data_IF_566037734546
#
_entry.id   IF_566037734546
#
_cell.length_a   1.000
_cell.length_b   1.000
_cell.length_c   1.000
_cell.angle_alpha   90.00
_cell.angle_beta   90.00
_cell.angle_gamma   90.00
#
_symmetry.space_group_name_H-M   'P 1'
#
loop_
_entity.id
_entity.type
_entity.pdbx_description
1 polymer ?
#
# COMPACT_ATOMS: atom_id res chain seq x y z
N UNK A 1 65.84 71.68 -50.71
CA UNK A 1 66.14 72.75 -49.56
C UNK A 1 66.15 71.84 -48.65
N UNK A 2 67.47 71.79 -47.60
CA UNK A 2 67.64 71.98 -46.35
C UNK A 2 66.67 71.65 -45.13
N UNK A 3 67.10 70.26 -44.42
CA UNK A 3 67.55 70.15 -43.23
C UNK A 3 66.64 71.10 -42.18
N UNK A 4 66.69 70.27 -40.90
CA UNK A 4 67.00 69.43 -39.87
C UNK A 4 65.90 69.04 -39.12
N UNK A 5 65.93 67.58 -38.42
CA UNK A 5 66.67 67.03 -37.51
C UNK A 5 66.83 66.99 -36.41
N UNK A 6 66.37 65.62 -35.33
CA UNK A 6 66.63 65.73 -33.67
C UNK A 6 66.11 64.36 -33.42
N UNK A 7 66.14 63.23 -33.75
CA UNK A 7 67.37 62.49 -32.81
C UNK A 7 67.31 62.09 -31.67
N UNK A 8 66.93 61.44 -31.20
CA UNK A 8 67.60 60.69 -30.09
C UNK A 8 66.65 59.08 -29.92
N UNK A 9 66.90 58.15 -29.79
CA UNK A 9 67.56 57.14 -29.56
C UNK A 9 67.27 56.00 -28.40
N UNK A 10 67.37 54.50 -29.07
CA UNK A 10 68.27 53.37 -28.08
C UNK A 10 66.04 52.52 -27.50
N UNK A 11 66.16 51.23 -27.87
CA UNK A 11 66.71 50.62 -28.23
C UNK A 11 66.72 48.93 -28.37
N UNK A 12 67.07 48.39 -29.60
CA UNK A 12 66.29 47.03 -30.25
C UNK A 12 65.07 45.85 -29.40
N UNK A 13 64.81 45.30 -30.39
CA UNK A 13 63.80 44.04 -30.39
C UNK A 13 63.25 43.41 -31.47
N UNK A 14 63.69 43.16 -32.03
CA UNK A 14 62.67 42.28 -33.40
C UNK A 14 62.08 40.97 -32.20
N UNK A 15 60.88 41.16 -32.67
CA UNK A 15 60.81 39.37 -32.67
C UNK A 15 58.88 39.58 -33.23
N UNK A 16 59.02 39.13 -34.88
CA UNK A 16 57.76 38.38 -35.41
C UNK A 16 56.97 37.42 -34.67
N UNK A 17 55.79 37.46 -34.31
CA UNK A 17 54.29 36.34 -34.70
C UNK A 17 53.51 36.84 -34.35
N UNK A 18 52.38 36.12 -35.06
CA UNK A 18 50.52 36.59 -35.27
C UNK A 18 49.66 35.99 -34.36
N UNK A 19 48.59 37.26 -34.29
CA UNK A 19 48.06 37.17 -33.21
C UNK A 19 46.96 36.08 -33.44
N UNK A 20 46.67 35.61 -34.30
CA UNK A 20 45.88 33.90 -34.71
C UNK A 20 46.04 32.76 -34.45
N UNK A 21 46.38 32.65 -32.83
CA UNK A 21 46.27 31.34 -31.78
C UNK A 21 45.99 31.37 -30.90
N UNK A 22 44.63 32.17 -30.19
CA UNK A 22 44.42 32.80 -28.75
C UNK A 22 42.83 31.95 -29.11
N UNK A 23 42.13 32.39 -29.84
CA UNK A 23 40.57 32.11 -30.27
C UNK A 23 40.53 30.53 -30.17
N UNK A 24 41.49 29.51 -31.19
CA UNK A 24 40.84 28.25 -31.01
C UNK A 24 41.27 27.41 -29.71
N UNK A 25 42.19 27.80 -28.79
CA UNK A 25 42.73 27.11 -27.20
C UNK A 25 41.42 27.06 -26.31
N UNK A 26 40.70 28.19 -26.35
CA UNK A 26 39.46 28.55 -25.25
C UNK A 26 38.13 27.70 -25.96
N UNK A 27 38.25 27.87 -27.20
CA UNK A 27 36.70 26.50 -27.44
C UNK A 27 37.04 25.04 -27.17
N UNK A 28 38.89 24.72 -27.40
CA UNK A 28 38.97 23.38 -27.18
C UNK A 28 38.99 22.95 -25.94
N UNK A 29 39.58 23.89 -24.92
CA UNK A 29 38.83 23.37 -23.60
C UNK A 29 37.91 23.17 -23.01
N UNK A 30 36.61 24.12 -23.69
CA UNK A 30 35.28 23.80 -23.11
C UNK A 30 34.92 21.94 -23.80
N UNK A 31 35.37 22.34 -24.99
CA UNK A 31 34.66 21.02 -25.82
C UNK A 31 35.11 19.54 -24.98
N UNK A 32 36.52 19.56 -24.82
CA UNK A 32 37.02 18.43 -23.72
C UNK A 32 36.65 18.18 -22.57
N UNK A 33 36.05 19.04 -21.65
CA UNK A 33 35.28 18.92 -20.44
C UNK A 33 34.02 18.01 -20.31
N UNK A 34 33.31 18.42 -21.45
CA UNK A 34 31.92 17.28 -21.73
C UNK A 34 32.23 16.40 -22.06
N UNK A 35 33.23 16.06 -22.71
CA UNK A 35 33.58 14.42 -23.33
C UNK A 35 34.12 13.86 -22.30
N UNK A 36 34.70 14.01 -21.42
CA UNK A 36 35.70 12.93 -20.17
C UNK A 36 34.61 12.86 -19.34
N UNK A 37 33.31 13.24 -19.16
CA UNK A 37 32.40 12.99 -17.84
C UNK A 37 31.26 11.81 -19.24
N UNK A 38 31.22 12.40 -20.18
CA UNK A 38 30.29 10.81 -20.85
C UNK A 38 31.08 9.80 -21.01
N UNK A 39 32.59 10.11 -21.31
CA UNK A 39 33.37 8.84 -21.47
C UNK A 39 33.43 7.97 -20.21
N UNK A 40 33.12 8.77 -19.00
CA UNK A 40 33.66 7.84 -17.99
C UNK A 40 32.92 7.08 -17.32
N UNK A 41 31.19 8.34 -17.48
CA UNK A 41 29.97 7.03 -17.43
C UNK A 41 29.78 5.77 -18.16
N UNK A 42 30.10 5.97 -19.41
CA UNK A 42 30.10 4.99 -20.52
C UNK A 42 30.83 3.86 -20.11
N UNK A 43 32.41 4.24 -19.30
CA UNK A 43 32.97 3.02 -18.47
C UNK A 43 32.48 2.32 -17.80
N UNK A 44 32.29 3.50 -16.79
CA UNK A 44 31.71 2.73 -15.30
C UNK A 44 30.07 1.86 -15.64
N UNK A 45 29.22 1.91 -17.15
CA UNK A 45 28.34 0.95 -17.22
C UNK A 45 29.35 0.21 -17.95
N UNK A 46 30.02 0.18 -18.98
CA UNK A 46 30.92 -1.05 -19.24
C UNK A 46 31.43 -2.13 -18.33
N UNK A 47 32.18 -1.84 -17.69
CA UNK A 47 32.93 -2.36 -16.22
C UNK A 47 31.93 -3.46 -15.66
N UNK A 48 30.92 -2.39 -15.18
CA UNK A 48 28.72 -2.79 -14.17
C UNK A 48 28.21 -3.59 -15.43
N UNK A 49 28.51 -3.84 -16.43
CA UNK A 49 28.32 -5.08 -16.95
C UNK A 49 29.24 -6.41 -17.18
N UNK A 50 29.98 -5.91 -17.67
CA UNK A 50 31.63 -6.94 -17.46
C UNK A 50 31.69 -7.81 -16.05
N UNK A 51 31.58 -7.06 -15.68
CA UNK A 51 31.24 -7.50 -13.71
C UNK A 51 29.93 -8.49 -13.36
N UNK A 52 29.24 -8.65 -14.39
CA UNK A 52 28.18 -9.42 -14.15
C UNK A 52 28.25 -10.48 -14.82
N UNK A 53 27.37 -11.72 -13.95
CA UNK A 53 27.29 -12.78 -14.64
C UNK A 53 26.74 -13.01 -16.15
N UNK A 54 27.13 -14.06 -16.47
CA UNK A 54 26.54 -14.21 -18.16
C UNK A 54 24.94 -14.64 -17.96
N UNK A 55 24.09 -14.87 -16.80
CA UNK A 55 22.58 -15.27 -17.17
C UNK A 55 22.24 -13.68 -16.50
N UNK A 56 22.50 -13.40 -15.43
CA UNK A 56 22.25 -11.56 -15.57
C UNK A 56 22.60 -10.49 -16.57
N UNK A 57 23.51 -10.77 -17.34
CA UNK A 57 23.49 -10.15 -18.53
C UNK A 57 22.52 -10.27 -19.47
N UNK A 58 21.95 -11.42 -19.36
CA UNK A 58 21.31 -12.37 -20.50
C UNK A 58 19.66 -11.75 -20.08
N UNK A 59 19.75 -11.63 -18.49
CA UNK A 59 18.23 -11.23 -18.02
C UNK A 59 18.18 -9.64 -18.34
N UNK A 60 18.97 -8.55 -18.51
CA UNK A 60 18.83 -7.54 -18.56
C UNK A 60 18.76 -6.89 -19.76
N UNK A 61 19.55 -7.90 -21.00
CA UNK A 61 19.28 -7.88 -22.06
C UNK A 61 17.68 -8.45 -22.66
N UNK A 62 17.33 -9.06 -22.33
CA UNK A 62 15.86 -9.60 -22.47
C UNK A 62 15.25 -8.78 -21.93
N UNK A 63 14.97 -8.16 -20.91
CA UNK A 63 14.53 -6.37 -19.88
C UNK A 63 14.51 -5.79 -21.15
N UNK A 64 15.70 -5.12 -21.59
CA UNK A 64 15.40 -4.34 -21.98
C UNK A 64 14.93 -4.36 -23.48
N UNK A 65 14.87 -5.22 -24.40
CA UNK A 65 14.29 -5.86 -25.61
C UNK A 65 12.89 -6.00 -25.31
N UNK A 66 12.00 -6.37 -24.44
CA UNK A 66 10.83 -6.05 -23.68
C UNK A 66 10.52 -4.71 -23.92
N UNK A 67 11.63 -3.97 -23.15
CA UNK A 67 11.30 -2.56 -23.10
C UNK A 67 10.97 -1.32 -24.48
N UNK A 68 12.27 -2.19 -25.56
CA UNK A 68 12.09 -1.47 -26.79
C UNK A 68 10.89 -1.84 -27.27
N UNK A 69 10.86 -2.69 -27.45
CA UNK A 69 9.31 -3.33 -27.87
C UNK A 69 7.70 -2.78 -26.95
N UNK A 70 7.93 -1.67 -26.25
CA UNK A 70 6.17 -1.21 -25.54
C UNK A 70 6.62 0.33 -26.45
N UNK A 71 4.98 0.62 -26.41
CA UNK A 71 5.09 2.14 -27.26
C UNK A 71 5.27 3.00 -26.23
N UNK A 72 5.50 4.34 -26.64
CA UNK A 72 5.98 5.32 -25.74
C UNK A 72 5.23 5.59 -24.57
N UNK A 73 3.71 5.79 -25.17
CA UNK A 73 2.61 5.74 -23.89
C UNK A 73 3.22 4.21 -22.77
N UNK A 74 3.33 3.55 -23.02
CA UNK A 74 3.82 2.48 -21.99
C UNK A 74 4.99 2.43 -21.33
N UNK A 75 6.07 2.91 -22.29
CA UNK A 75 7.14 3.52 -21.48
C UNK A 75 7.30 4.79 -21.18
N UNK A 76 6.30 5.43 -21.26
CA UNK A 76 6.29 7.33 -20.56
C UNK A 76 5.35 6.53 -18.76
N UNK A 77 4.24 5.78 -18.60
CA UNK A 77 3.66 4.46 -17.34
C UNK A 77 4.58 3.69 -16.94
N UNK A 78 5.68 3.21 -17.55
CA UNK A 78 6.78 2.82 -16.52
C UNK A 78 7.85 3.76 -16.32
N UNK A 79 7.96 4.37 -16.66
CA UNK A 79 8.96 5.61 -15.99
C UNK A 79 8.43 6.08 -15.24
N UNK A 80 7.20 6.99 -15.11
CA UNK A 80 6.39 7.13 -14.04
C UNK A 80 6.57 6.53 -12.75
N UNK A 81 6.24 5.04 -12.76
CA UNK A 81 6.05 4.18 -11.92
C UNK A 81 7.19 3.87 -11.23
N UNK A 82 8.52 4.04 -11.93
CA UNK A 82 9.87 4.09 -11.60
C UNK A 82 10.06 5.03 -10.78
N UNK A 83 9.62 6.29 -11.09
CA UNK A 83 10.19 7.86 -10.96
C UNK A 83 9.51 7.61 -9.33
N UNK A 84 8.25 7.36 -9.05
CA UNK A 84 7.30 7.16 -8.11
C UNK A 84 7.81 6.04 -6.57
N UNK A 85 8.25 4.75 -7.46
CA UNK A 85 9.03 4.25 -6.75
C UNK A 85 10.28 4.52 -5.66
N UNK A 86 11.27 5.58 -6.74
CA UNK A 86 12.55 5.92 -6.39
C UNK A 86 12.06 7.11 -5.49
N UNK A 87 10.99 7.84 -4.96
CA UNK A 87 10.63 8.69 -4.04
C UNK A 87 10.34 7.78 -2.95
N UNK A 88 9.47 6.58 -2.54
CA UNK A 88 9.12 6.15 -1.85
C UNK A 88 10.69 5.83 -0.58
N UNK A 89 10.31 5.79 0.48
CA UNK A 89 11.00 5.52 1.33
C UNK A 89 11.48 4.69 1.68
N UNK A 90 12.76 4.00 2.28
CA UNK A 90 12.86 2.76 2.85
C UNK A 90 12.01 2.03 3.31
N UNK A 91 11.35 2.29 4.67
CA UNK A 91 10.24 1.41 4.16
C UNK A 91 8.95 1.21 3.92
N UNK A 92 8.83 2.05 2.80
CA UNK A 92 7.52 1.65 2.16
C UNK A 92 8.38 1.27 0.79
N UNK A 93 9.38 0.97 0.69
CA UNK A 93 10.39 -0.32 -0.39
C UNK A 93 10.13 -1.59 0.19
N UNK A 94 10.46 -1.34 1.63
CA UNK A 94 10.54 -2.70 2.53
C UNK A 94 8.90 -2.95 2.64
N UNK A 95 7.65 -2.55 2.49
CA UNK A 95 6.25 -2.37 2.68
C UNK A 95 5.75 -3.27 1.26
N UNK A 96 6.21 -2.70 0.10
CA UNK A 96 6.20 -2.74 -0.84
C UNK A 96 7.11 -4.58 -1.22
N UNK A 97 8.00 -4.86 -0.33
CA UNK A 97 8.69 -6.06 -0.91
C UNK A 97 7.85 -7.16 -0.30
N UNK A 98 7.45 -6.91 1.04
CA UNK A 98 7.08 -7.64 1.81
C UNK A 98 5.68 -8.21 1.38
N UNK A 99 4.59 -7.41 0.32
CA UNK A 99 3.50 -7.71 0.16
C UNK A 99 3.84 -8.27 -1.20
N UNK A 100 4.91 -8.01 -2.30
CA UNK A 100 5.32 -8.49 -3.35
C UNK A 100 5.13 -10.48 -2.49
N UNK A 101 6.11 -10.39 -2.11
CA UNK A 101 6.58 -12.16 -1.37
C UNK A 101 5.12 -12.88 -0.62
N UNK A 102 5.04 -12.33 0.15
CA UNK A 102 3.19 -12.48 0.63
C UNK A 102 2.39 -12.85 -0.93
N UNK A 103 2.37 -12.27 -1.94
CA UNK A 103 2.16 -12.28 -3.17
C UNK A 103 2.04 -13.35 -3.63
N UNK A 104 3.35 -13.89 -4.00
CA UNK A 104 4.34 -14.62 -4.21
C UNK A 104 3.89 -16.34 -3.66
N UNK A 105 4.19 -16.60 -2.71
CA UNK A 105 3.99 -17.27 -1.66
C UNK A 105 2.51 -17.85 -1.46
N UNK A 106 1.04 -16.94 -2.07
CA UNK A 106 0.34 -17.44 -2.46
C UNK A 106 0.12 -18.55 -3.30
N UNK A 107 -1.05 -19.61 -3.50
CA UNK A 107 -1.25 -20.80 -4.51
C UNK A 107 -1.62 -20.41 -5.60
N UNK A 108 -1.22 -20.40 -7.10
CA UNK A 108 -1.31 -20.01 -8.20
C UNK A 108 -3.22 -19.80 -8.36
N UNK A 109 -3.93 -20.67 -8.01
CA UNK A 109 -5.36 -20.11 -7.66
C UNK A 109 -5.93 -19.20 -6.82
N UNK A 110 -5.36 -19.16 -5.85
CA UNK A 110 -4.73 -17.70 -4.84
C UNK A 110 -4.66 -16.27 -6.01
N UNK A 111 -3.47 -16.51 -5.85
CA UNK A 111 -3.21 -15.11 -7.20
C UNK A 111 -3.94 -15.24 -8.48
N UNK A 112 -4.79 -16.32 -8.91
CA UNK A 112 -5.61 -15.89 -10.12
C UNK A 112 -6.64 -15.21 -9.19
N UNK A 113 -7.45 -15.45 -8.21
CA UNK A 113 -8.79 -14.48 -7.81
C UNK A 113 -8.06 -13.31 -7.29
N UNK A 114 -6.75 -13.25 -6.84
CA UNK A 114 -6.77 -12.21 -6.73
C UNK A 114 -6.36 -10.60 -8.19
N UNK A 115 -5.63 -11.69 -8.79
CA UNK A 115 -5.74 -10.75 -10.09
C UNK A 115 -7.48 -10.81 -10.85
N UNK A 116 -7.94 -11.36 -10.82
CA UNK A 116 -9.17 -11.62 -11.23
C UNK A 116 -10.26 -10.23 -10.67
N UNK A 117 -9.78 -10.25 -9.39
CA UNK A 117 -10.99 -9.03 -8.55
C UNK A 117 -10.64 -7.80 -9.58
N UNK A 118 -9.25 -7.44 -10.13
CA UNK A 118 -9.11 -6.17 -10.54
C UNK A 118 -8.61 -6.46 -11.58
N UNK A 119 -9.17 -7.06 -12.72
CA UNK A 119 -9.14 -7.87 -13.84
C UNK A 119 -10.66 -6.87 -14.79
N UNK A 120 -10.42 -6.47 -15.28
CA UNK A 120 -11.91 -5.54 -15.75
C UNK A 120 -12.16 -3.99 -15.06
N UNK A 121 -11.79 -3.66 -13.90
CA UNK A 121 -11.21 -3.02 -13.10
C UNK A 121 -10.67 -1.75 -13.73
N UNK A 122 -11.19 -0.23 -14.11
CA UNK A 122 -10.17 1.14 -14.49
C UNK A 122 -9.72 1.38 -13.57
N UNK A 123 -8.76 2.36 -13.72
CA UNK A 123 -7.73 2.81 -12.64
C UNK A 123 -8.37 3.98 -11.77
N UNK A 124 -9.38 4.27 -12.28
CA UNK A 124 -10.01 4.54 -10.72
C UNK A 124 -11.08 4.03 -10.13
N UNK A 125 -11.81 2.92 -10.59
CA UNK A 125 -12.44 2.07 -10.03
C UNK A 125 -11.19 1.39 -8.83
N UNK A 126 -10.43 0.82 -9.42
CA UNK A 126 -8.94 0.41 -8.38
C UNK A 126 -9.13 1.03 -6.95
N UNK A 127 -8.37 2.70 -7.80
CA UNK A 127 -8.15 3.41 -6.85
C UNK A 127 -9.29 3.34 -5.42
N UNK A 128 -10.74 3.78 -6.24
CA UNK A 128 -11.27 3.19 -5.12
C UNK A 128 -12.22 2.20 -4.12
N UNK A 129 -12.03 1.15 -4.91
CA UNK A 129 -11.65 -0.20 -4.37
C UNK A 129 -10.82 -0.23 -3.01
N UNK A 130 -8.96 0.07 -3.79
CA UNK A 130 -8.33 0.13 -3.13
C UNK A 130 -8.39 1.23 -1.25
N UNK A 131 -8.84 2.15 -1.77
CA UNK A 131 -9.02 3.01 -0.76
C UNK A 131 -10.63 2.70 0.82
N UNK A 132 -11.81 2.36 -0.16
CA UNK A 132 -12.45 1.32 0.73
C UNK A 132 -11.75 0.58 1.24
N UNK A 133 -10.91 -0.65 0.89
CA UNK A 133 -9.89 -0.92 1.72
C UNK A 133 -9.42 -0.37 3.01
N UNK A 134 -8.56 0.37 2.90
CA UNK A 134 -7.74 1.25 3.48
C UNK A 134 -8.63 1.83 4.50
N UNK A 135 -9.73 2.43 4.21
CA UNK A 135 -10.80 3.01 5.56
C UNK A 135 -11.11 2.20 5.68
N UNK A 136 -11.96 0.76 5.51
CA UNK A 136 -11.85 -0.06 6.57
C UNK A 136 -11.38 -0.76 7.42
N UNK A 137 -9.87 -0.96 7.03
CA UNK A 137 -8.60 -1.50 7.53
C UNK A 137 -8.50 -0.02 9.05
N UNK A 138 -8.71 1.25 8.63
CA UNK A 138 -8.50 2.12 9.17
C UNK A 138 -9.56 2.00 10.24
N UNK A 139 -11.26 1.51 10.33
CA UNK A 139 -12.09 1.62 11.13
C UNK A 139 -11.72 0.45 12.15
N UNK A 140 -10.78 -0.43 12.08
CA UNK A 140 -10.60 -1.27 12.94
C UNK A 140 -9.56 -0.73 14.12
N UNK A 141 -10.25 -1.31 15.20
CA UNK A 141 -8.66 -1.03 16.48
C UNK A 141 -7.86 -1.46 15.97
N UNK A 142 -6.59 -0.65 16.09
CA UNK A 142 -5.08 -1.21 15.90
C UNK A 142 -5.05 -2.32 17.08
N UNK A 143 -5.26 -1.79 18.34
CA UNK A 143 -5.28 -3.13 19.16
C UNK A 143 -5.79 -4.59 18.81
N UNK A 144 -7.34 -4.64 18.74
CA UNK A 144 -7.87 -5.63 18.04
C UNK A 144 -7.53 -6.49 16.78
N UNK A 145 -6.97 -5.64 16.19
CA UNK A 145 -6.88 -6.10 14.81
C UNK A 145 -5.41 -6.98 15.10
N UNK A 146 -4.73 -6.31 15.62
CA UNK A 146 -3.44 -7.14 15.98
C UNK A 146 -3.07 -7.89 16.92
N UNK A 147 -4.53 -8.19 18.18
CA UNK A 147 -4.77 -9.47 18.97
C UNK A 147 -5.43 -10.35 17.82
N UNK A 148 -6.19 -10.13 16.74
CA UNK A 148 -6.59 -11.16 16.20
C UNK A 148 -5.41 -11.88 14.73
N UNK A 149 -4.40 -10.88 14.65
CA UNK A 149 -3.19 -11.34 13.99
C UNK A 149 -2.70 -12.52 14.74
N UNK A 150 -2.25 -12.11 15.77
CA UNK A 150 -1.24 -12.84 16.69
C UNK A 150 -2.30 -14.19 17.19
N UNK A 151 -3.44 -14.02 17.62
CA UNK A 151 -4.53 -15.51 17.15
C UNK A 151 -4.39 -16.21 16.12
N UNK A 152 -4.89 -15.73 15.01
CA UNK A 152 -4.17 -16.41 13.56
C UNK A 152 -3.03 -16.92 13.69
N UNK A 153 -2.08 -16.20 13.92
CA UNK A 153 -0.64 -16.30 14.06
C UNK A 153 -0.50 -17.71 14.80
N UNK A 154 -0.90 -18.09 15.97
CA UNK A 154 -0.40 -18.82 17.02
C UNK A 154 -1.37 -20.38 16.44
N UNK A 155 -2.46 -20.16 15.54
CA UNK A 155 -3.29 -20.78 15.10
C UNK A 155 -2.71 -22.50 14.10
N UNK A 156 -2.51 -23.39 14.06
CA UNK A 156 -2.23 -24.50 13.07
C UNK A 156 -3.31 -24.08 11.71
N UNK A 157 -2.89 -24.51 10.70
CA UNK A 157 -3.25 -24.53 9.48
C UNK A 157 -5.14 -25.13 9.59
N UNK A 158 -5.33 -25.75 10.08
CA UNK A 158 -6.64 -26.32 10.13
C UNK A 158 -7.50 -25.69 11.25
N UNK A 159 -6.73 -25.30 12.44
CA UNK A 159 -7.47 -24.59 13.58
C UNK A 159 -7.60 -23.16 12.66
N UNK A 160 -6.75 -22.41 11.82
CA UNK A 160 -7.40 -21.11 11.43
C UNK A 160 -8.16 -21.17 9.89
N UNK A 161 -8.51 -22.47 9.31
CA UNK A 161 -9.53 -22.50 8.87
C UNK A 161 -10.90 -22.98 9.65
N UNK A 162 -11.05 -23.69 10.34
CA UNK A 162 -12.45 -23.69 11.02
C UNK A 162 -12.28 -22.51 12.02
N UNK A 163 -11.57 -21.63 12.08
CA UNK A 163 -11.87 -20.15 13.12
C UNK A 163 -12.13 -18.96 11.53
N UNK A 164 -11.50 -19.41 10.42
CA UNK A 164 -11.99 -18.21 9.22
C UNK A 164 -14.10 -18.81 9.28
N UNK A 165 -13.90 -20.22 8.97
CA UNK A 165 -15.42 -20.15 9.04
C UNK A 165 -16.17 -20.37 9.60
N UNK A 166 -15.82 -19.93 10.94
CA UNK A 166 -16.87 -19.87 11.90
C UNK A 166 -17.10 -18.42 12.25
N UNK A 167 -16.04 -17.79 12.17
CA UNK A 167 -16.33 -16.10 11.13
C UNK A 167 -16.81 -15.80 10.83
N UNK A 168 -16.92 -16.57 9.25
CA UNK A 168 -17.80 -16.18 7.99
C UNK A 168 -19.38 -16.83 8.00
N UNK A 169 -19.63 -18.20 9.15
CA UNK A 169 -20.78 -18.63 9.55
C UNK A 169 -21.54 -17.25 10.39
N UNK A 170 -20.94 -16.73 11.15
CA UNK A 170 -21.08 -16.09 12.29
C UNK A 170 -21.51 -14.48 11.73
N UNK A 171 -21.02 -13.65 10.51
CA UNK A 171 -21.10 -12.74 9.72
C UNK A 171 -22.53 -12.99 8.84
N UNK A 172 -22.62 -14.27 8.66
CA UNK A 172 -23.77 -15.05 7.54
C UNK A 172 -25.01 -15.21 8.69
N UNK A 173 -24.95 -15.58 9.53
CA UNK A 173 -26.00 -15.73 10.80
C UNK A 173 -26.44 -14.63 11.74
N UNK A 174 -26.29 -13.30 10.66
CA UNK A 174 -27.39 -12.36 10.79
C UNK A 174 -26.72 -11.63 12.16
N UNK A 175 -25.52 -11.65 12.48
CA UNK A 175 -25.07 -10.29 13.52
C UNK A 175 -25.01 -9.58 12.48
N UNK A 176 -25.73 -8.11 12.81
CA UNK A 176 -25.74 -7.20 11.89
C UNK A 176 -23.95 -6.46 11.25
N UNK A 177 -23.71 -6.92 10.62
CA UNK A 177 -22.03 -6.38 9.93
C UNK A 177 -22.47 -5.00 9.53
N UNK A 178 -22.64 -3.99 10.42
CA UNK A 178 -22.77 -2.46 10.26
C UNK A 178 -21.59 -1.93 10.32
N UNK A 179 -21.48 -1.41 9.24
CA UNK A 179 -19.91 -0.45 9.09
C UNK A 179 -20.16 0.66 10.17
N UNK A 180 -19.19 1.57 10.78
CA UNK A 180 -19.30 2.54 11.77
C UNK A 180 -20.60 3.91 11.34
N UNK A 181 -20.37 3.68 10.47
CA UNK A 181 -21.53 4.80 9.71
C UNK A 181 -22.90 4.61 10.08
N UNK A 182 -23.08 3.49 9.05
CA UNK A 182 -24.28 2.34 9.34
C UNK A 182 -24.87 1.51 10.78
N UNK A 183 -23.78 2.09 11.80
CA UNK A 183 -24.24 1.98 13.28
C UNK A 183 -24.75 3.02 13.87
N UNK A 184 -24.20 3.85 13.39
CA UNK A 184 -24.44 5.88 13.67
C UNK A 184 -25.76 5.49 12.97
N UNK A 185 -26.12 5.92 12.38
CA UNK A 185 -27.29 5.69 11.16
C UNK A 185 -28.16 5.23 11.80
N UNK A 186 -28.34 3.80 12.15
CA UNK A 186 -29.42 3.04 12.84
C UNK A 186 -29.38 3.33 14.08
N UNK A 187 -28.50 3.93 15.11
CA UNK A 187 -28.85 4.10 16.66
C UNK A 187 -29.73 5.84 16.60
N UNK A 188 -29.20 6.55 15.35
CA UNK A 188 -29.99 7.77 15.10
C UNK A 188 -31.55 7.39 14.56
N UNK A 189 -31.56 6.40 14.02
CA UNK A 189 -32.96 6.25 14.14
C UNK A 189 -33.55 5.71 14.78
N UNK A 190 -32.83 4.47 15.72
CA UNK A 190 -33.12 3.81 16.77
C UNK A 190 -33.92 5.36 18.00
N UNK A 191 -32.69 6.45 17.75
CA UNK A 191 -33.77 7.64 18.94
C UNK A 191 -34.42 8.16 18.47
N UNK A 192 -34.45 8.17 17.01
CA UNK A 192 -35.70 9.49 16.64
C UNK A 192 -37.09 9.05 16.54
N UNK A 193 -36.95 7.03 16.80
CA UNK A 193 -38.61 6.08 17.22
C UNK A 193 -39.22 6.72 18.44
N UNK A 194 -40.59 6.93 18.00
CA UNK A 194 -41.25 6.82 19.15
C UNK A 194 -41.00 5.70 20.36
N UNK A 195 -41.44 5.28 21.24
CA UNK A 195 -41.34 4.19 22.46
C UNK A 195 -42.25 3.09 21.80
N UNK A 196 -43.23 3.20 20.92
CA UNK A 196 -43.87 2.13 20.16
C UNK A 196 -43.45 1.45 18.87
N UNK A 197 -42.81 2.33 18.03
CA UNK A 197 -42.08 1.88 16.99
C UNK A 197 -40.65 1.51 17.27
N UNK A 198 -39.86 1.78 18.31
CA UNK A 198 -39.00 0.85 18.99
C UNK A 198 -39.56 -0.16 19.80
N UNK A 199 -40.46 -1.04 20.07
CA UNK A 199 -41.21 -1.85 20.81
C UNK A 199 -41.01 -2.67 19.26
N UNK A 200 -42.12 -2.38 18.71
CA UNK A 200 -41.94 -3.07 17.05
C UNK A 200 -41.05 -3.45 16.51
N UNK A 201 -39.88 -2.83 16.70
CA UNK A 201 -38.27 -2.45 15.67
C UNK A 201 -37.83 -3.81 16.44
N UNK A 202 -38.04 -3.95 17.74
CA UNK A 202 -37.34 -5.09 18.64
C UNK A 202 -37.88 -6.34 18.41
N UNK A 203 -39.51 -6.22 18.26
CA UNK A 203 -40.26 -7.56 18.38
C UNK A 203 -40.06 -8.09 16.99
N UNK A 204 -39.39 -7.17 15.70
CA UNK A 204 -39.21 -7.36 14.47
C UNK A 204 -37.68 -7.97 14.44
N UNK A 205 -37.29 -7.44 15.07
CA UNK A 205 -35.72 -7.92 15.18
C UNK A 205 -35.13 -9.60 16.01
N UNK A 206 -36.49 -9.33 16.61
CA UNK A 206 -36.59 -11.07 18.30
C UNK A 206 -37.31 -11.95 16.85
N UNK A 207 -38.13 -11.93 16.12
CA UNK A 207 -38.54 -12.43 15.01
C UNK A 207 -37.56 -13.01 13.58
N UNK A 208 -37.35 -12.19 13.29
CA UNK A 208 -36.35 -12.49 12.50
C UNK A 208 -34.98 -13.06 12.89
N UNK A 209 -34.68 -12.85 14.36
CA UNK A 209 -33.35 -13.97 14.95
C UNK A 209 -33.56 -15.40 15.58
N UNK A 210 -35.50 -15.55 15.53
CA UNK A 210 -35.75 -17.26 15.89
C UNK A 210 -36.22 -17.39 14.28
N UNK A 211 -36.28 -16.88 13.46
CA UNK A 211 -36.68 -17.19 11.84
C UNK A 211 -34.86 -17.90 11.06
N UNK A 212 -34.00 -16.85 11.49
CA UNK A 212 -32.73 -17.34 11.06
C UNK A 212 -32.08 -18.61 11.34
N UNK A 213 -32.47 -19.22 11.92
CA UNK A 213 -31.78 -20.85 12.13
C UNK A 213 -30.95 -21.13 13.50
N UNK A 214 -31.15 -19.99 14.31
CA UNK A 214 -29.39 -20.31 15.23
C UNK A 214 -30.12 -20.85 16.42
N UNK A 215 -30.42 -22.33 16.32
CA UNK A 215 -31.35 -23.20 17.11
C UNK A 215 -29.97 -23.33 18.44
N UNK A 216 -28.89 -22.78 18.61
CA UNK A 216 -28.32 -23.41 19.86
C UNK A 216 -28.87 -21.60 20.48
N UNK A 217 -29.28 -20.60 20.71
CA UNK A 217 -29.55 -19.71 21.56
C UNK A 217 -31.04 -19.62 22.02
N UNK A 218 -32.03 -20.17 21.43
CA UNK A 218 -33.22 -20.33 22.14
C UNK A 218 -32.90 -20.89 23.45
N UNK A 219 -32.09 -22.21 23.51
CA UNK A 219 -32.43 -23.05 24.67
C UNK A 219 -31.12 -22.57 25.76
N UNK A 220 -30.26 -21.88 24.63
CA UNK A 220 -29.25 -21.35 25.71
C UNK A 220 -30.03 -20.55 26.55
N UNK A 221 -31.09 -19.44 26.29
CA UNK A 221 -31.52 -18.57 26.65
C UNK A 221 -32.85 -18.92 27.48
N UNK A 222 -33.42 -20.11 27.04
CA UNK A 222 -34.41 -20.87 28.26
C UNK A 222 -33.46 -21.44 29.22
N UNK A 223 -32.40 -22.31 28.96
CA UNK A 223 -31.62 -22.61 30.48
C UNK A 223 -31.61 -21.73 31.07
N UNK A 224 -30.62 -20.53 30.38
CA UNK A 224 -30.49 -18.89 31.69
C UNK A 224 -31.76 -18.40 32.16
N UNK A 225 -32.82 -18.16 31.39
CA UNK A 225 -33.77 -17.99 32.20
C UNK A 225 -34.07 -19.15 33.43
N UNK A 226 -34.59 -20.52 33.13
CA UNK A 226 -34.66 -21.61 34.15
C UNK A 226 -33.34 -21.92 35.27
N UNK A 227 -32.37 -21.63 34.66
CA UNK A 227 -31.18 -21.04 35.76
C UNK A 227 -31.48 -19.63 36.68
N UNK A 228 -32.39 -18.82 36.07
CA UNK A 228 -32.26 -17.12 37.08
C UNK A 228 -33.88 -17.63 37.94
N UNK A 229 -34.20 -18.38 37.30
CA UNK A 229 -35.76 -18.73 38.38
C UNK A 229 -35.20 -20.03 39.18
N UNK A 230 -34.15 -20.21 39.01
CA UNK A 230 -34.12 -21.76 40.11
C UNK A 230 -33.51 -20.90 41.06
N UNK A 231 -32.23 -19.98 40.88
CA UNK A 231 -31.74 -18.96 41.87
C UNK A 231 -32.61 -18.20 42.69
N UNK A 232 -31.89 -18.38 44.16
CA UNK A 232 -32.56 -17.34 45.03
C UNK A 232 -32.83 -16.61 44.93
N UNK A 233 -32.91 -15.07 45.60
CA UNK A 233 -33.32 -13.75 45.83
C UNK A 233 -31.98 -13.63 45.68
N UNK A 234 -31.05 -13.63 47.12
CA UNK A 234 -29.97 -13.16 47.11
C UNK A 234 -29.13 -13.19 46.03
N UNK A 235 -28.70 -14.63 45.35
CA UNK A 235 -28.51 -14.88 44.26
C UNK A 235 -28.44 -14.23 42.77
N UNK A 236 -29.87 -13.72 42.83
CA UNK A 236 -30.79 -12.70 41.74
C UNK A 236 -29.75 -11.36 41.68
N UNK A 237 -30.49 -10.73 43.24
CA UNK A 237 -29.28 -9.20 43.50
C UNK A 237 -28.04 -9.51 43.43
N UNK A 238 -27.05 -10.09 44.01
CA UNK A 238 -25.65 -10.52 43.77
C UNK A 238 -25.29 -10.39 41.76
N UNK A 239 -26.28 -11.33 41.42
CA UNK A 239 -26.03 -10.92 39.64
C UNK A 239 -26.12 -9.75 39.29
N UNK A 240 -27.78 -8.82 39.60
CA UNK A 240 -27.80 -7.78 39.30
C UNK A 240 -26.60 -7.11 39.97
N UNK A 241 -26.09 -6.78 40.97
CA UNK A 241 -24.97 -5.95 41.18
C UNK A 241 -23.73 -5.95 40.94
N UNK A 242 -23.07 -7.46 39.93
CA UNK A 242 -22.10 -7.79 39.20
C UNK A 242 -22.16 -7.16 37.82
N UNK A 243 -23.43 -7.29 37.33
CA UNK A 243 -24.08 -6.22 36.14
C UNK A 243 -23.63 -4.47 36.64
N UNK A 244 -24.27 -4.36 37.53
CA UNK A 244 -23.85 -2.68 37.37
C UNK A 244 -22.63 -2.27 37.78
N UNK A 245 -21.79 -3.32 38.50
CA UNK A 245 -20.47 -3.11 38.00
C UNK A 245 -19.59 -3.05 36.97
N UNK A 246 -20.37 -3.72 35.98
CA UNK A 246 -19.48 -4.00 34.64
C UNK A 246 -20.18 -2.76 33.95
N UNK A 247 -20.93 -1.50 33.92
CA UNK A 247 -21.20 -0.61 32.71
C UNK A 247 -20.65 0.65 33.30
#
# INVERSE_FOLDING_TARGET
MKTKGFVLLCLVGSILLSPMSVIETVIAQQITVAQTDESDVQRQRREKWEGLSPEQQTEITQRLEKWRQLDPSQQAKVRERYQKLQQLSPEEKQKLQARGERFRALSPEQQAKVRQRFEGMSADERRAQIEKWQQRRASIDPARRQALQKRMESMTPEERDTFRKKMMERRQSGGMNMDPEQRAALRERIEAMTPEERAEFREKMQQRRQQSGNGDNAERRQALRQRYESMSPEEREQAKQRRRARQ
#
